data_IF_786674551037
#
_entry.id   IF_786674551037
#
_cell.length_a   1.000
_cell.length_b   1.000
_cell.length_c   1.000
_cell.angle_alpha   90.00
_cell.angle_beta   90.00
_cell.angle_gamma   90.00
#
_symmetry.space_group_name_H-M   'P 1'
#
loop_
_entity.id
_entity.type
_entity.pdbx_description
1 polymer ?
#
# COMPACT_ATOMS: atom_id res chain seq x y z
N UNK A 1 21.44 5.08 19.47
CA UNK A 1 21.07 5.29 18.06
C UNK A 1 21.44 4.86 17.14
N UNK A 2 20.26 3.97 16.48
CA UNK A 2 20.06 2.83 16.26
C UNK A 2 19.83 2.35 14.47
N UNK A 3 20.68 1.79 13.64
CA UNK A 3 20.59 1.47 12.71
C UNK A 3 19.52 1.36 11.22
N UNK A 4 18.36 2.37 11.71
CA UNK A 4 17.26 3.09 10.43
C UNK A 4 17.95 4.39 9.70
N UNK A 5 18.66 4.74 10.17
CA UNK A 5 19.23 6.25 9.57
C UNK A 5 20.24 5.88 7.93
N UNK A 6 19.61 4.85 7.22
CA UNK A 6 20.54 4.42 6.22
C UNK A 6 19.33 4.54 5.09
N UNK A 7 18.30 4.81 4.68
CA UNK A 7 17.44 4.72 3.89
C UNK A 7 16.32 5.84 4.01
N UNK A 8 15.75 5.88 2.34
CA UNK A 8 14.35 7.07 2.64
C UNK A 8 13.49 6.84 3.91
N UNK A 9 13.24 7.63 4.42
CA UNK A 9 11.66 7.23 5.60
C UNK A 9 10.00 7.27 4.72
N UNK A 10 9.43 6.18 5.41
CA UNK A 10 8.07 5.74 4.22
C UNK A 10 7.03 7.10 3.46
N UNK A 11 7.89 7.99 3.94
CA UNK A 11 6.92 9.16 3.59
C UNK A 11 8.01 9.62 2.03
N UNK A 12 9.43 9.65 2.60
CA UNK A 12 10.19 9.98 1.00
C UNK A 12 9.66 8.73 0.18
N UNK A 13 9.48 7.84 0.55
CA UNK A 13 9.78 6.50 -0.61
C UNK A 13 7.67 6.96 -1.31
N UNK A 14 6.40 7.39 -0.35
CA UNK A 14 5.70 7.33 -0.90
C UNK A 14 5.61 8.77 -2.05
N UNK A 15 6.65 9.78 -1.92
CA UNK A 15 7.02 10.86 -3.04
C UNK A 15 7.93 10.63 -4.19
N UNK A 16 8.49 9.23 -3.53
CA UNK A 16 9.87 8.89 -4.79
C UNK A 16 8.63 8.34 -5.81
N UNK A 17 7.48 7.11 -5.27
CA UNK A 17 6.71 6.55 -6.26
C UNK A 17 6.02 7.50 -7.30
N UNK A 18 5.29 8.71 -6.16
CA UNK A 18 4.39 9.86 -6.75
C UNK A 18 5.08 10.21 -7.75
N UNK A 19 6.43 10.83 -7.31
CA UNK A 19 7.33 12.25 -8.02
C UNK A 19 8.48 11.82 -8.92
N UNK A 20 8.49 10.96 -8.93
CA UNK A 20 10.25 10.41 -9.00
C UNK A 20 11.16 10.83 -7.64
N UNK A 21 12.00 10.10 -7.84
CA UNK A 21 13.38 10.70 -7.08
C UNK A 21 15.18 10.28 -7.68
N UNK A 22 15.82 11.62 -8.01
CA UNK A 22 17.26 11.43 -9.10
C UNK A 22 17.04 10.26 -9.93
N UNK A 23 17.80 9.48 -9.98
CA UNK A 23 17.71 8.22 -10.95
C UNK A 23 16.46 7.34 -10.72
N UNK A 24 15.70 7.44 -9.70
CA UNK A 24 13.96 6.46 -10.18
C UNK A 24 13.28 7.85 -10.49
N UNK A 25 12.50 7.27 -11.97
CA UNK A 25 11.45 7.15 -12.51
C UNK A 25 10.36 7.00 -11.64
N UNK A 26 9.29 8.38 -11.31
CA UNK A 26 7.76 8.02 -11.13
C UNK A 26 6.79 6.88 -11.64
N UNK A 27 6.22 6.37 -10.84
CA UNK A 27 5.38 5.06 -11.16
C UNK A 27 4.35 6.02 -12.06
N UNK A 28 3.64 5.20 -13.16
CA UNK A 28 2.36 5.54 -14.39
C UNK A 28 1.60 6.50 -13.69
N UNK A 29 1.02 7.18 -13.82
CA UNK A 29 -0.23 8.13 -13.59
C UNK A 29 -1.07 7.58 -14.93
N UNK A 30 -2.69 7.07 -14.75
CA UNK A 30 -3.70 6.76 -15.26
C UNK A 30 -5.33 7.13 -13.99
N UNK A 31 -5.97 7.68 -15.08
CA UNK A 31 -7.41 8.33 -14.66
C UNK A 31 -8.06 6.93 -14.28
N UNK A 32 -8.52 7.20 -12.91
CA UNK A 32 -9.11 6.57 -12.04
C UNK A 32 -10.90 6.29 -13.00
N UNK A 33 -11.28 5.14 -13.59
CA UNK A 33 -12.08 4.88 -14.37
C UNK A 33 -12.38 6.18 -15.28
N UNK A 34 -13.65 6.55 -15.38
CA UNK A 34 -14.41 7.91 -16.11
C UNK A 34 -14.00 9.18 -15.71
N UNK A 35 -13.59 8.89 -14.69
CA UNK A 35 -12.75 10.50 -13.85
C UNK A 35 -11.85 11.44 -14.28
N UNK A 36 -11.63 12.59 -13.83
CA UNK A 36 -10.70 13.05 -14.35
C UNK A 36 -10.00 13.05 -13.19
N UNK A 37 -9.88 11.94 -12.05
CA UNK A 37 -9.25 11.89 -11.02
C UNK A 37 -7.74 10.96 -11.39
N UNK A 38 -6.80 11.57 -11.55
CA UNK A 38 -5.16 10.23 -11.74
C UNK A 38 -5.19 9.60 -10.06
N UNK A 39 -4.91 8.53 -10.50
CA UNK A 39 -4.02 7.89 -9.55
C UNK A 39 -2.65 6.94 -10.16
N UNK A 40 -1.70 6.73 -9.30
CA UNK A 40 -0.53 5.89 -9.71
C UNK A 40 -0.86 4.14 -10.10
N UNK A 41 -0.44 3.52 -10.58
CA UNK A 41 -0.74 2.67 -11.17
C UNK A 41 0.41 1.59 -11.05
N UNK A 42 -0.16 0.33 -9.76
CA UNK A 42 1.01 -0.40 -8.86
C UNK A 42 1.37 -1.20 -10.36
N UNK A 43 2.86 -1.00 -9.85
CA UNK A 43 3.66 -2.16 -10.97
C UNK A 43 4.26 -3.48 -10.19
N UNK A 44 3.35 -4.49 -9.74
CA UNK A 44 4.10 -5.74 -8.76
C UNK A 44 4.44 -6.60 -10.51
N UNK A 45 5.60 -7.39 -9.53
CA UNK A 45 5.94 -8.86 -10.29
C UNK A 45 5.67 -9.87 -9.17
N UNK A 46 5.93 -11.15 -9.63
CA UNK A 46 6.31 -12.53 -9.24
C UNK A 46 6.80 -12.61 -8.19
N UNK A 47 7.97 -11.65 -8.05
CA UNK A 47 8.13 -11.78 -6.51
C UNK A 47 7.91 -10.71 -5.37
N UNK A 48 7.01 -10.14 -5.77
CA UNK A 48 6.59 -9.11 -5.04
C UNK A 48 5.90 -9.77 -3.64
N UNK A 49 6.64 -9.17 -2.61
CA UNK A 49 5.77 -9.73 -1.15
C UNK A 49 5.37 -8.62 -0.47
N UNK A 50 3.64 -9.06 -0.03
CA UNK A 50 2.80 -7.95 0.20
C UNK A 50 2.82 -7.84 2.04
N UNK A 51 3.16 -6.50 2.53
CA UNK A 51 3.66 -6.67 4.06
C UNK A 51 2.91 -5.66 4.40
N UNK A 52 2.47 -5.26 5.70
CA UNK A 52 1.97 -4.44 6.29
C UNK A 52 3.57 -2.87 6.76
N UNK A 53 3.19 -2.06 5.26
CA UNK A 53 3.66 -1.06 5.68
C UNK A 53 2.91 0.34 6.23
N UNK A 54 3.38 0.89 7.51
CA UNK A 54 2.40 1.46 8.60
C UNK A 54 1.38 1.38 8.82
N UNK A 55 0.71 2.50 9.84
CA UNK A 55 -0.45 2.33 10.03
C UNK A 55 -1.63 3.27 10.24
N UNK A 56 -1.24 4.05 9.06
CA UNK A 56 -2.25 5.67 8.40
C UNK A 56 -3.57 5.11 8.95
N UNK A 57 -4.59 4.53 8.40
CA UNK A 57 -6.02 4.14 8.59
C UNK A 57 -6.59 3.85 9.97
N UNK A 58 -5.75 3.12 10.49
CA UNK A 58 -5.50 2.30 12.13
C UNK A 58 -5.21 3.99 13.28
N UNK A 59 -4.23 4.43 12.56
CA UNK A 59 -3.99 5.55 13.01
C UNK A 59 -4.74 6.78 12.81
N UNK A 60 -5.67 7.40 11.66
CA UNK A 60 -6.36 7.98 11.51
C UNK A 60 -7.45 7.98 12.49
N UNK A 61 -8.29 7.07 12.18
CA UNK A 61 -9.39 6.22 12.71
C UNK A 61 -9.26 6.38 14.71
N UNK A 62 -8.38 6.35 15.22
CA UNK A 62 -8.04 6.46 16.43
C UNK A 62 -8.06 7.76 16.73
N UNK A 63 -7.29 8.58 15.63
CA UNK A 63 -7.16 10.19 15.94
C UNK A 63 -8.73 10.80 15.98
N UNK A 64 -9.59 10.27 14.74
CA UNK A 64 -11.05 10.44 15.28
C UNK A 64 -11.65 10.44 16.52
N UNK A 65 -11.70 9.07 16.50
CA UNK A 65 -12.13 8.88 17.68
C UNK A 65 -12.09 9.05 19.08
N UNK A 66 -10.82 9.49 19.16
CA UNK A 66 -9.89 10.28 20.32
C UNK A 66 -11.08 11.95 20.09
N UNK A 67 -11.54 12.51 19.23
CA UNK A 67 -11.86 13.65 18.92
C UNK A 67 -13.52 13.14 18.73
N UNK A 68 -14.26 12.20 19.35
CA UNK A 68 -15.45 12.13 19.86
C UNK A 68 -16.25 11.55 18.34
N UNK A 69 -15.25 11.42 17.77
CA UNK A 69 -15.75 11.22 15.93
C UNK A 69 -15.88 9.81 15.95
N UNK A 70 -16.70 8.71 15.64
CA UNK A 70 -16.49 7.66 14.81
C UNK A 70 -16.44 7.17 13.62
N UNK A 71 -15.33 7.52 12.80
CA UNK A 71 -15.16 6.91 11.36
C UNK A 71 -15.84 5.54 10.65
N UNK A 72 -15.47 5.30 9.57
CA UNK A 72 -15.70 4.46 8.70
C UNK A 72 -14.65 4.47 8.09
N UNK A 73 -13.37 3.73 7.92
CA UNK A 73 -12.10 3.00 7.55
C UNK A 73 -12.58 2.53 6.32
N UNK A 74 -12.11 3.57 4.52
CA UNK A 74 -12.41 3.18 3.57
C UNK A 74 -11.22 2.45 3.28
N UNK A 75 -10.76 1.56 2.78
CA UNK A 75 -10.00 0.83 2.05
C UNK A 75 -10.25 0.23 0.28
N UNK A 76 -9.04 0.21 -0.52
CA UNK A 76 -9.60 -0.20 -1.81
C UNK A 76 -9.13 -2.38 -1.74
N UNK A 77 -10.22 -2.26 -2.10
CA UNK A 77 -10.18 -4.27 -2.16
C UNK A 77 -9.01 -4.93 -2.98
N UNK A 78 -8.91 -5.96 -2.32
CA UNK A 78 -7.13 -6.78 -3.04
C UNK A 78 -7.34 -6.88 -3.91
N UNK A 79 -8.61 -7.19 -4.55
CA UNK A 79 -9.22 -7.63 -6.27
C UNK A 79 -9.25 -6.63 -7.00
N UNK A 80 -9.63 -5.55 -6.39
CA UNK A 80 -9.70 -3.99 -7.32
C UNK A 80 -8.12 -3.18 -7.22
N UNK A 81 -7.51 -3.64 -6.31
CA UNK A 81 -6.42 -3.12 -6.35
C UNK A 81 -5.82 -3.93 -7.74
N UNK A 82 -5.85 -5.27 -7.40
CA UNK A 82 -4.49 -6.03 -8.59
C UNK A 82 -5.37 -5.62 -9.96
N UNK A 83 -6.47 -5.72 -10.18
CA UNK A 83 -6.72 -5.50 -11.29
C UNK A 83 -6.92 -4.03 -11.82
N UNK A 84 -6.36 -2.98 -11.00
CA UNK A 84 -5.85 -1.67 -11.62
C UNK A 84 -4.39 -1.66 -11.51
N UNK A 85 -3.52 -2.76 -11.06
CA UNK A 85 -1.96 -2.75 -11.31
C UNK A 85 -1.83 -3.33 -12.90
N UNK A 86 -0.70 -3.01 -13.49
CA UNK A 86 -0.14 -3.37 -14.13
C UNK A 86 1.13 -4.35 -13.83
N UNK A 87 1.51 -5.00 -15.11
CA UNK A 87 3.01 -6.02 -14.94
C UNK A 87 3.75 -4.87 -14.74
N UNK A 88 4.80 -5.15 -13.73
CA UNK A 88 6.66 -4.22 -13.74
C UNK A 88 7.10 -5.07 -15.13
N UNK A 89 8.01 -3.84 -15.58
CA UNK A 89 9.01 -4.16 -16.62
C UNK A 89 9.62 -5.55 -15.77
N UNK A 90 10.09 -5.82 -15.21
CA UNK A 90 10.75 -7.12 -14.40
C UNK A 90 10.03 -8.73 -14.56
N UNK A 91 8.38 -8.12 -14.72
CA UNK A 91 7.87 -9.60 -14.54
C UNK A 91 7.33 -10.39 -16.38
N UNK A 92 7.34 -11.91 -16.00
CA UNK A 92 7.47 -12.60 -17.49
C UNK A 92 6.15 -12.35 -18.31
N UNK A 93 5.89 -12.77 -19.38
CA UNK A 93 5.21 -12.05 -20.51
C UNK A 93 3.59 -12.61 -20.28
N UNK A 94 3.43 -13.76 -19.69
CA UNK A 94 2.53 -14.35 -19.19
C UNK A 94 2.01 -14.09 -17.63
N UNK A 95 2.82 -13.21 -16.87
CA UNK A 95 1.99 -12.96 -15.64
C UNK A 95 1.10 -11.88 -15.52
N UNK A 96 0.02 -11.87 -14.95
CA UNK A 96 -1.08 -11.12 -14.77
C UNK A 96 -1.31 -11.19 -12.95
N UNK A 97 -1.22 -9.76 -12.77
CA UNK A 97 -1.16 -9.22 -11.22
C UNK A 97 -2.32 -9.90 -10.51
N UNK A 98 -3.44 -10.46 -10.83
CA UNK A 98 -4.53 -11.17 -10.34
C UNK A 98 -3.57 -12.45 -9.67
N UNK A 99 -2.75 -13.17 -10.27
CA UNK A 99 -2.12 -14.54 -9.73
C UNK A 99 -1.55 -14.01 -8.42
N UNK A 100 -1.30 -12.39 -8.01
CA UNK A 100 -1.37 -12.23 -6.75
C UNK A 100 -1.96 -12.53 -5.31
N UNK A 101 -3.19 -12.63 -5.80
CA UNK A 101 -4.10 -12.36 -4.80
C UNK A 101 -4.23 -13.64 -3.45
N UNK A 102 -3.58 -14.63 -4.19
CA UNK A 102 -2.99 -15.70 -3.01
C UNK A 102 -1.66 -15.25 -2.43
N UNK A 103 -0.96 -14.95 -2.83
CA UNK A 103 0.54 -14.39 -2.71
C UNK A 103 0.76 -14.39 -1.09
N UNK A 104 1.69 -15.09 -0.43
CA UNK A 104 2.04 -14.94 0.80
C UNK A 104 2.30 -13.72 1.38
N UNK A 105 0.95 -12.91 2.38
CA UNK A 105 1.79 -11.46 3.07
C UNK A 105 2.27 -11.89 3.89
N UNK A 106 3.62 -11.32 4.43
CA UNK A 106 4.07 -10.90 5.78
C UNK A 106 3.19 -10.03 6.48
N UNK A 107 2.77 -11.63 7.86
CA UNK A 107 2.45 -11.26 8.41
C UNK A 107 2.80 -10.22 9.64
N UNK A 108 2.36 -8.96 10.18
CA UNK A 108 2.97 -7.70 11.11
C UNK A 108 3.10 -8.63 12.59
N UNK A 109 3.74 -8.49 13.14
CA UNK A 109 3.73 -8.68 14.75
C UNK A 109 2.90 -7.60 15.52
N UNK A 110 2.03 -6.82 14.72
CA UNK A 110 0.38 -5.96 15.67
C UNK A 110 -0.20 -6.39 15.20
N UNK A 111 -0.63 -7.38 14.53
CA UNK A 111 -1.85 -7.77 14.17
C UNK A 111 -1.90 -8.80 15.59
N UNK A 112 -1.29 -8.81 16.45
CA UNK A 112 -1.83 -10.08 17.03
C UNK A 112 -2.79 -9.55 18.56
N UNK A 113 -3.64 -10.18 18.63
CA UNK A 113 -5.32 -10.00 19.18
C UNK A 113 -4.88 -8.90 20.78
N UNK A 114 -5.13 -7.60 20.60
CA UNK A 114 -5.55 -6.49 21.68
C UNK A 114 -6.54 -6.51 21.90
N UNK A 115 -7.47 -7.24 21.60
CA UNK A 115 -8.50 -7.33 21.92
C UNK A 115 -8.82 -7.58 23.44
N UNK A 116 -9.12 -6.52 24.42
CA UNK A 116 -9.46 -6.75 25.69
C UNK A 116 -10.76 -7.32 25.64
N UNK A 117 -11.11 -8.57 27.14
CA UNK A 117 -12.16 -9.39 27.24
C UNK A 117 -13.06 -8.28 27.08
N UNK A 118 -13.91 -8.66 26.76
CA UNK A 118 -15.18 -8.11 26.95
C UNK A 118 -16.21 -8.66 28.18
N UNK A 119 -16.73 -7.98 29.29
CA UNK A 119 -17.10 -7.94 30.13
C UNK A 119 -17.96 -9.50 30.23
#
# INVERSE_FOLDING_TARGET
>A
MGARDLGPSDVDTCFAAACGRDAVAPLELTKWFDTNHPHLVPEPDPSTVFALTGDKPVARFREALALGATTRPVLLGPVTFLLLAKASAAAPHDFVPLDLLGAPTARPAACADDSPPLP
#
